data_IF_263048216236
#
_entry.id   IF_263048216236
#
_cell.length_a   1.000
_cell.length_b   1.000
_cell.length_c   1.000
_cell.angle_alpha   90.00
_cell.angle_beta   90.00
_cell.angle_gamma   90.00
#
_symmetry.space_group_name_H-M   'P 1'
#
loop_
_entity.id
_entity.type
_entity.pdbx_description
1 polymer ?
#
# COMPACT_ATOMS: atom_id res chain seq x y z
N UNK A 1 17.25 -9.60 -3.79
CA UNK A 1 16.87 -8.27 -4.06
C UNK A 1 15.87 -7.98 -2.46
N UNK A 2 16.40 -6.41 -2.17
CA UNK A 2 15.44 -6.57 -0.39
C UNK A 2 14.30 -5.54 -0.96
N UNK A 3 12.77 -6.05 -0.85
CA UNK A 3 12.24 -5.93 -0.73
C UNK A 3 11.54 -4.20 0.03
N UNK A 4 12.39 -4.54 1.06
CA UNK A 4 12.21 -3.12 2.00
C UNK A 4 13.27 -2.15 1.61
N UNK A 5 14.14 -2.14 0.68
CA UNK A 5 14.92 -1.05 -0.05
C UNK A 5 13.81 0.13 -0.52
N UNK A 6 13.26 -0.46 -1.15
CA UNK A 6 12.05 0.36 -2.05
C UNK A 6 11.57 1.32 -1.27
N UNK A 7 10.79 0.78 -0.05
CA UNK A 7 10.08 1.63 1.20
C UNK A 7 11.16 2.47 1.62
N UNK A 8 12.05 2.04 2.12
CA UNK A 8 13.09 3.02 2.74
C UNK A 8 13.75 4.29 1.91
N UNK A 9 14.04 3.65 0.63
CA UNK A 9 14.16 4.86 -0.32
C UNK A 9 13.07 5.97 -0.55
N UNK A 10 11.66 5.81 0.06
CA UNK A 10 10.78 6.77 -0.40
C UNK A 10 10.14 7.01 0.91
N UNK A 11 11.32 6.76 2.45
CA UNK A 11 11.04 7.45 3.28
C UNK A 11 10.13 6.54 4.60
N UNK A 12 9.91 5.36 4.37
CA UNK A 12 9.51 4.43 4.46
C UNK A 12 10.34 3.63 6.09
N UNK A 13 9.69 3.16 7.05
CA UNK A 13 10.72 1.96 7.51
C UNK A 13 10.76 0.94 7.29
N UNK A 14 9.45 0.38 6.61
CA UNK A 14 9.73 -1.01 6.25
C UNK A 14 8.13 -0.91 5.34
N UNK A 15 7.57 -2.35 4.87
CA UNK A 15 6.56 -2.57 4.29
C UNK A 15 5.22 -2.25 4.96
N UNK A 16 5.19 -2.58 6.42
CA UNK A 16 4.15 -2.12 7.78
C UNK A 16 3.86 -0.65 7.88
N UNK A 17 5.21 0.48 7.72
CA UNK A 17 5.28 1.47 7.63
C UNK A 17 4.07 2.46 6.55
N UNK A 18 4.58 1.69 5.65
CA UNK A 18 4.36 2.09 4.01
C UNK A 18 2.69 2.04 4.17
N UNK A 19 2.34 0.43 4.36
CA UNK A 19 1.01 0.38 4.50
C UNK A 19 -0.02 0.87 4.84
N UNK A 20 0.61 0.87 6.70
CA UNK A 20 -0.19 2.69 7.37
C UNK A 20 -0.09 3.26 7.09
N UNK A 21 0.78 4.04 6.16
CA UNK A 21 0.66 5.50 5.57
C UNK A 21 -0.43 5.61 4.66
N UNK A 22 -0.36 3.95 3.42
CA UNK A 22 -1.75 4.14 3.15
C UNK A 22 -3.36 3.99 3.41
N UNK A 23 -3.35 3.24 4.36
CA UNK A 23 -4.38 3.26 5.15
C UNK A 23 -4.97 4.78 5.80
N UNK A 24 -4.01 5.05 6.48
CA UNK A 24 -4.06 6.82 6.70
C UNK A 24 -4.23 7.67 5.31
N UNK A 25 -3.50 7.60 4.44
CA UNK A 25 -4.04 8.97 3.32
C UNK A 25 -5.27 8.57 2.23
N UNK A 26 -5.21 7.39 2.57
CA UNK A 26 -6.78 7.20 1.23
C UNK A 26 -8.50 6.64 2.35
N UNK A 27 -7.94 6.55 3.78
CA UNK A 27 -8.94 6.36 4.32
C UNK A 27 -9.61 5.12 4.21
N UNK A 28 -8.60 4.25 3.83
CA UNK A 28 -9.20 2.64 3.83
C UNK A 28 -8.73 1.49 5.10
N UNK A 29 -9.34 1.04 5.62
CA UNK A 29 -8.98 0.40 6.55
C UNK A 29 -7.66 -0.39 6.51
N UNK A 30 -7.18 -0.53 7.37
CA UNK A 30 -5.33 -1.25 7.30
C UNK A 30 -5.42 -2.74 6.51
N UNK A 31 -6.77 -3.53 6.69
CA UNK A 31 -7.36 -5.16 6.31
C UNK A 31 -7.01 -5.24 5.06
N UNK A 32 -7.98 -3.63 4.06
CA UNK A 32 -8.50 -3.77 2.76
C UNK A 32 -6.68 -3.32 1.84
N UNK A 33 -6.25 -2.87 2.85
CA UNK A 33 -4.78 -2.02 2.06
C UNK A 33 -3.62 -3.46 2.50
N UNK A 34 -3.81 -4.14 3.24
CA UNK A 34 -2.62 -5.58 3.34
C UNK A 34 -3.22 -6.34 2.07
N UNK A 35 -4.45 -6.53 1.90
CA UNK A 35 -5.57 -7.78 0.91
C UNK A 35 -5.25 -6.94 -0.31
N UNK A 36 -5.18 -5.77 -0.84
CA UNK A 36 -4.47 -5.26 -2.23
C UNK A 36 -3.21 -5.69 -2.58
N UNK A 37 -2.28 -5.33 -1.15
CA UNK A 37 -0.81 -5.56 -1.48
C UNK A 37 -0.59 -6.81 -1.86
N UNK A 38 -1.15 -7.95 -1.05
CA UNK A 38 -0.80 -8.73 -0.95
C UNK A 38 -1.39 -9.87 -2.28
N UNK A 39 -2.06 -8.93 -2.90
CA UNK A 39 -2.97 -9.66 -4.62
C UNK A 39 -2.33 -8.76 -5.30
N UNK A 40 -1.32 -7.69 -4.70
CA UNK A 40 -0.41 -7.11 -6.03
C UNK A 40 1.30 -7.81 -6.11
N UNK A 41 1.71 -8.70 -5.14
CA UNK A 41 2.86 -9.31 -4.77
C UNK A 41 3.84 -8.32 -5.61
N UNK A 42 4.87 -7.52 -5.09
CA UNK A 42 6.17 -7.13 -5.52
C UNK A 42 5.89 -5.80 -6.22
N UNK A 43 4.67 -5.50 -6.89
CA UNK A 43 3.51 -4.49 -7.76
C UNK A 43 3.15 -3.48 -6.52
N UNK A 44 3.07 -3.40 -5.38
CA UNK A 44 2.41 -2.61 -4.46
C UNK A 44 2.97 -1.04 -5.00
N UNK A 45 4.04 -0.49 -5.30
CA UNK A 45 4.10 0.99 -5.77
C UNK A 45 3.77 1.29 -6.40
N UNK A 46 3.71 0.39 -7.44
CA UNK A 46 2.88 0.58 -8.76
C UNK A 46 1.80 0.63 -8.96
N UNK A 47 0.78 -0.52 -8.44
CA UNK A 47 -0.51 -1.18 -8.48
C UNK A 47 -1.17 -0.67 -7.13
N UNK A 48 -0.77 -0.53 -5.98
CA UNK A 48 -1.43 -0.22 -4.75
C UNK A 48 -1.81 1.02 -4.61
N UNK A 49 -1.28 1.82 -5.14
CA UNK A 49 -2.28 3.34 -4.98
C UNK A 49 -3.32 3.53 -6.34
N UNK A 50 -3.16 2.52 -7.47
CA UNK A 50 -4.03 2.72 -8.19
C UNK A 50 -5.59 2.43 -7.61
N UNK A 51 -5.09 0.89 -7.15
CA UNK A 51 -6.29 0.06 -6.35
C UNK A 51 -6.87 0.85 -5.22
N UNK A 52 -6.11 1.46 -4.53
CA UNK A 52 -6.66 2.21 -3.25
C UNK A 52 -7.63 3.23 -3.75
N UNK A 53 -7.31 3.83 -5.13
CA UNK A 53 -7.95 5.13 -5.92
C UNK A 53 -9.08 4.22 -6.58
N UNK A 54 -9.30 3.57 -6.56
CA UNK A 54 -10.75 2.46 -7.05
C UNK A 54 -11.48 2.01 -6.08
N UNK A 55 -10.32 1.32 -5.00
CA UNK A 55 -11.35 1.51 -3.92
C UNK A 55 -11.66 2.59 -3.07
N UNK A 56 -11.40 3.62 -3.18
CA UNK A 56 -12.22 4.87 -2.20
C UNK A 56 -12.94 5.47 -3.39
N UNK A 57 -13.33 5.22 -4.93
CA UNK A 57 -13.86 5.83 -5.71
C UNK A 57 -14.88 4.65 -5.61
N UNK A 58 -14.91 3.81 -5.32
CA UNK A 58 -16.28 2.39 -5.07
C UNK A 58 -16.61 2.71 -3.71
N UNK A 59 -16.28 3.45 -2.75
CA UNK A 59 -16.87 3.26 -1.32
C UNK A 59 -16.15 2.09 -1.05
N UNK A 60 -15.41 1.60 -0.92
CA UNK A 60 -14.95 0.40 0.22
C UNK A 60 -14.19 0.85 0.98
#
# INVERSE_FOLDING_TARGET
MDDNNAYIQNGYKDRDDYLQCMSDDYGVPIETVYTLADLLEGEEFDGLISALEDAERMGL
#
